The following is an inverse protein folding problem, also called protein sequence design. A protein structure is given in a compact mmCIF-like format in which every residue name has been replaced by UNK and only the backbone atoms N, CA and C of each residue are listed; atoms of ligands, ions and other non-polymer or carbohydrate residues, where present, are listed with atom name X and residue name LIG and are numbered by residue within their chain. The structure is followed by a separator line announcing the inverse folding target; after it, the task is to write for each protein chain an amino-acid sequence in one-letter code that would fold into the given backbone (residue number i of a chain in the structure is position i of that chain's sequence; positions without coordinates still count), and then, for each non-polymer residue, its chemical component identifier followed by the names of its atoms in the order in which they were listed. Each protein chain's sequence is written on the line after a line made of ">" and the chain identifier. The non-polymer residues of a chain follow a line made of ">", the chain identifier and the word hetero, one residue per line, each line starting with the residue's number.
data_IF_524711381167
#
_entry.id   IF_524711381167
#
_cell.length_a   1.000
_cell.length_b   1.000
_cell.length_c   1.000
_cell.angle_alpha   90.00
_cell.angle_beta   90.00
_cell.angle_gamma   90.00
#
_symmetry.space_group_name_H-M   'P 1'
#
loop_
_entity.id
_entity.type
_entity.pdbx_description
1 polymer ?
#
# COMPACT_ATOMS: atom_id res chain seq x y z
N UNK A 1 -18.13 -21.46 35.57
CA UNK A 1 -17.00 -20.98 35.69
C UNK A 1 -16.61 -22.65 34.91
N UNK A 2 -16.02 -22.39 33.21
CA UNK A 2 -15.60 -23.28 32.88
C UNK A 2 -14.12 -22.52 32.39
N UNK A 3 -13.08 -23.06 32.47
CA UNK A 3 -11.52 -22.97 32.18
C UNK A 3 -11.10 -23.15 30.69
N UNK A 4 -10.91 -22.08 29.99
CA UNK A 4 -10.51 -22.26 28.41
C UNK A 4 -9.20 -23.02 28.83
N UNK A 5 -8.63 -24.26 27.71
CA UNK A 5 -7.62 -24.85 27.67
C UNK A 5 -6.26 -24.20 26.77
N UNK A 6 -5.58 -23.73 27.68
CA UNK A 6 -4.09 -22.79 27.04
C UNK A 6 -3.47 -23.89 25.90
N UNK A 7 -3.82 -23.77 24.73
CA UNK A 7 -2.67 -24.54 23.54
C UNK A 7 -1.46 -23.89 23.97
N UNK A 8 -0.16 -24.84 24.42
CA UNK A 8 0.88 -24.99 24.19
C UNK A 8 0.95 -25.23 23.03
N UNK A 9 2.06 -24.33 21.71
CA UNK A 9 2.73 -24.45 20.79
C UNK A 9 4.12 -24.86 20.94
N UNK A 10 4.94 -25.83 21.31
CA UNK A 10 6.16 -26.02 21.06
C UNK A 10 6.55 -26.05 19.93
N UNK A 11 8.00 -25.07 20.20
CA UNK A 11 8.85 -25.04 18.60
C UNK A 11 9.96 -26.08 18.65
N UNK A 12 10.69 -26.55 18.00
CA UNK A 12 11.65 -27.16 17.76
C UNK A 12 12.59 -26.94 17.99
N UNK A 13 13.49 -27.29 18.87
CA UNK A 13 14.94 -26.29 18.84
C UNK A 13 15.79 -27.30 18.54
N UNK A 14 16.14 -27.32 17.11
CA UNK A 14 17.86 -28.15 17.22
C UNK A 14 18.05 -27.52 15.65
N UNK A 15 19.24 -26.45 16.06
CA UNK A 15 20.04 -26.12 14.85
C UNK A 15 21.09 -27.07 14.65
N UNK A 16 21.56 -27.45 13.21
CA UNK A 16 22.55 -28.81 13.45
C UNK A 16 23.81 -28.14 13.45
N UNK A 17 24.84 -28.62 14.08
CA UNK A 17 26.13 -28.49 14.28
C UNK A 17 27.33 -28.29 13.08
N UNK A 18 28.18 -27.02 13.39
CA UNK A 18 28.76 -27.12 12.15
C UNK A 18 29.44 -27.94 12.48
N UNK A 19 30.12 -27.97 10.61
CA UNK A 19 31.51 -29.08 10.19
C UNK A 19 31.80 -28.04 9.43
N UNK A 20 33.43 -28.28 9.69
CA UNK A 20 34.16 -27.53 8.63
C UNK A 20 34.76 -27.86 7.69
N UNK A 21 35.01 -26.64 6.58
CA UNK A 21 35.88 -26.67 5.41
C UNK A 21 34.58 -26.50 4.09
N UNK A 22 35.17 -25.73 3.21
CA UNK A 22 34.20 -25.60 1.76
C UNK A 22 34.06 -24.40 1.45
N UNK A 23 34.46 -24.06 0.47
CA UNK A 23 34.18 -22.15 0.13
C UNK A 23 32.86 -22.18 0.04
N UNK A 24 32.00 -21.23 0.30
CA UNK A 24 30.76 -21.11 0.99
C UNK A 24 30.58 -20.17 -0.40
N UNK A 25 30.31 -20.38 -1.86
CA UNK A 25 30.01 -19.38 -2.87
C UNK A 25 28.54 -19.01 -2.23
N UNK A 26 28.71 -17.63 -1.68
CA UNK A 26 27.85 -16.42 -1.75
C UNK A 26 27.28 -16.09 -2.47
N UNK A 27 26.03 -17.18 -2.95
CA UNK A 27 24.63 -17.16 -3.44
C UNK A 27 23.85 -15.84 -3.37
N UNK A 28 24.62 -14.25 -3.85
CA UNK A 28 24.00 -13.43 -3.26
C UNK A 28 22.13 -13.93 -3.47
N UNK A 29 21.69 -13.24 -1.67
CA UNK A 29 20.48 -13.84 -1.50
C UNK A 29 19.00 -12.28 -2.41
N UNK A 30 19.04 -12.58 -3.65
CA UNK A 30 18.60 -12.01 -4.46
C UNK A 30 17.00 -12.07 -3.73
N UNK A 31 17.02 -10.81 -3.09
CA UNK A 31 15.27 -10.26 -2.45
C UNK A 31 14.84 -10.13 -3.65
N UNK A 32 13.32 -10.16 -3.29
CA UNK A 32 12.23 -9.57 -4.09
C UNK A 32 12.60 -8.66 -5.12
N UNK A 33 12.90 -8.70 -6.38
CA UNK A 33 13.25 -7.32 -7.13
C UNK A 33 12.04 -6.45 -7.48
N UNK A 34 12.18 -5.77 -7.06
CA UNK A 34 11.11 -4.25 -7.11
C UNK A 34 11.31 -3.72 -8.86
N UNK A 35 10.28 -4.14 -9.17
CA UNK A 35 9.80 -4.18 -10.65
C UNK A 35 9.17 -3.16 -10.64
N UNK A 36 9.76 -1.48 -11.44
CA UNK A 36 8.94 -0.70 -11.80
C UNK A 36 9.07 -0.53 -13.04
N UNK A 37 7.66 -0.53 -13.13
CA UNK A 37 7.12 -0.95 -14.76
C UNK A 37 6.98 0.42 -16.02
N UNK A 38 7.28 1.27 -16.76
CA UNK A 38 6.59 2.29 -17.57
C UNK A 38 4.62 2.13 -17.60
N UNK A 39 4.40 3.29 -17.53
CA UNK A 39 2.87 3.40 -17.63
C UNK A 39 2.10 2.45 -18.24
N UNK A 40 1.08 2.03 -17.55
CA UNK A 40 0.19 0.69 -18.43
C UNK A 40 -1.09 1.89 -18.38
N UNK A 41 -1.51 2.06 -19.85
CA UNK A 41 -3.04 2.58 -19.76
C UNK A 41 -3.79 2.14 -19.83
N UNK A 42 -3.99 0.54 -19.48
CA UNK A 42 -4.43 -0.23 -18.72
C UNK A 42 -5.17 -0.22 -17.20
N UNK A 43 -4.25 0.76 -16.43
CA UNK A 43 -4.81 0.51 -15.24
C UNK A 43 -5.76 1.38 -14.52
N UNK A 44 -5.89 2.62 -15.42
CA UNK A 44 -7.36 2.99 -15.35
C UNK A 44 -8.23 2.01 -15.23
N UNK A 45 -8.46 1.25 -16.56
CA UNK A 45 -9.50 0.49 -16.76
C UNK A 45 -9.82 -1.12 -15.30
N UNK A 46 -8.44 -1.34 -15.19
CA UNK A 46 -8.28 -2.24 -13.74
C UNK A 46 -8.85 -1.62 -12.47
N UNK A 47 -8.65 -0.44 -12.58
CA UNK A 47 -9.42 0.49 -11.33
C UNK A 47 -10.67 0.52 -11.32
N UNK A 48 -11.17 0.73 -12.79
CA UNK A 48 -12.72 0.54 -13.07
C UNK A 48 -13.40 -0.57 -12.56
N UNK A 49 -12.81 -1.50 -13.19
CA UNK A 49 -13.38 -2.80 -12.62
C UNK A 49 -13.24 -2.73 -11.28
N UNK A 50 -12.23 -2.92 -10.19
CA UNK A 50 -12.43 -2.85 -8.88
C UNK A 50 -13.55 -1.74 -8.27
N UNK A 51 -13.44 -0.68 -8.68
CA UNK A 51 -14.74 0.65 -8.12
C UNK A 51 -15.59 -0.06 -8.27
N UNK A 52 -16.33 -0.83 -9.94
CA UNK A 52 -17.62 -1.31 -9.77
C UNK A 52 -17.91 -2.37 -8.52
N UNK A 53 -16.87 -3.37 -8.55
CA UNK A 53 -17.28 -4.49 -8.10
C UNK A 53 -17.60 -4.12 -6.29
N UNK A 54 -16.19 -3.02 -5.48
CA UNK A 54 -16.76 -2.64 -4.51
C UNK A 54 -17.89 -1.25 -4.66
N UNK A 55 -18.15 -1.15 -5.48
CA UNK A 55 -19.52 -0.15 -4.88
C UNK A 55 -21.16 -0.97 -5.23
N UNK A 56 -21.22 -1.81 -6.15
CA UNK A 56 -21.82 -2.70 -6.35
C UNK A 56 -22.28 -3.30 -4.90
N UNK A 57 -21.11 -4.30 -4.09
CA UNK A 57 -20.53 -4.80 -2.84
C UNK A 57 -21.80 -3.68 -1.66
N UNK A 58 -20.73 -2.76 -1.74
CA UNK A 58 -21.13 -1.90 -0.42
C UNK A 58 -22.89 -1.67 -0.65
N UNK A 59 -22.94 -1.03 -2.32
CA UNK A 59 -24.94 -0.87 -2.21
C UNK A 59 -26.06 -1.61 -1.92
N UNK A 60 -25.25 -3.02 -1.79
CA UNK A 60 -25.65 -4.43 -1.82
C UNK A 60 -26.16 -4.53 -0.08
N UNK A 61 -25.21 -4.20 0.68
CA UNK A 61 -25.23 -4.03 1.96
C UNK A 61 -26.04 -2.59 2.56
N UNK A 62 -26.01 -1.78 1.54
CA UNK A 62 -26.85 -0.77 2.12
C UNK A 62 -25.56 0.24 2.88
N UNK A 63 -24.14 -0.07 2.35
CA UNK A 63 -23.30 0.35 2.99
C UNK A 63 -23.09 2.26 2.50
N UNK A 64 -22.75 3.46 3.03
CA UNK A 64 -23.13 4.44 2.24
C UNK A 64 -21.57 4.78 1.91
N UNK A 65 -20.92 4.94 0.95
CA UNK A 65 -19.89 5.18 0.42
C UNK A 65 -19.66 6.72 -0.61
N UNK A 66 -18.83 7.65 0.44
CA UNK A 66 -18.63 8.55 -0.24
C UNK A 66 -17.94 8.74 -1.73
N UNK A 67 -16.72 7.88 -1.61
CA UNK A 67 -15.94 8.16 -3.12
C UNK A 67 -15.10 6.65 -2.98
N UNK A 68 -14.76 6.34 -4.15
CA UNK A 68 -13.98 5.34 -4.21
C UNK A 68 -12.83 6.10 -5.52
N UNK A 69 -11.35 6.06 -4.41
CA UNK A 69 -10.44 6.66 -5.28
C UNK A 69 -9.50 5.85 -6.04
N UNK A 70 -9.16 6.09 -6.93
CA UNK A 70 -8.28 5.67 -7.47
C UNK A 70 -6.69 6.51 -7.31
N UNK A 71 -5.91 6.14 -6.38
CA UNK A 71 -4.86 6.71 -5.73
C UNK A 71 -3.13 6.35 -5.99
N UNK A 72 -2.52 6.50 -5.73
CA UNK A 72 -1.02 6.24 -5.63
C UNK A 72 -0.15 5.98 -7.06
N UNK A 73 0.66 5.46 -7.65
CA UNK A 73 1.39 5.89 -8.42
C UNK A 73 0.93 5.25 -10.03
N UNK A 74 0.54 4.48 -9.87
CA UNK A 74 -0.66 4.02 -11.07
C UNK A 74 -1.92 5.21 -11.72
N UNK A 75 -2.54 5.94 -11.00
CA UNK A 75 -3.93 6.41 -11.41
C UNK A 75 -2.82 7.36 -11.69
N UNK A 76 -1.51 7.85 -11.50
CA UNK A 76 -1.24 9.14 -12.59
C UNK A 76 -0.72 8.77 -13.85
N UNK A 77 -1.55 9.42 -15.89
CA UNK A 77 -0.62 9.39 -16.55
C UNK A 77 0.62 9.25 -16.67
N UNK A 78 1.46 8.67 -17.36
CA UNK A 78 2.73 8.56 -17.05
C UNK A 78 3.94 8.37 -16.77
N UNK A 79 3.18 8.17 -15.01
CA UNK A 79 4.09 7.90 -14.08
C UNK A 79 4.46 6.49 -14.17
N UNK A 80 6.04 6.50 -13.98
CA UNK A 80 7.02 4.09 -13.99
C UNK A 80 6.11 4.20 -12.38
N UNK A 81 5.96 3.27 -12.38
CA UNK A 81 5.15 2.40 -10.92
C UNK A 81 5.54 0.85 -11.36
N UNK A 82 5.10 0.52 -9.53
CA UNK A 82 5.04 -0.73 -9.38
C UNK A 82 3.57 -0.81 -9.75
N UNK A 83 3.27 -2.05 -10.93
CA UNK A 83 2.18 -2.56 -11.41
C UNK A 83 0.98 -3.05 -9.87
N UNK A 84 0.68 -1.94 -9.32
CA UNK A 84 -0.55 -1.83 -7.84
C UNK A 84 -1.19 -0.90 -8.34
N UNK A 85 -2.81 -1.25 -8.18
CA UNK A 85 -3.45 -0.40 -8.27
C UNK A 85 -3.87 -0.19 -6.38
N UNK A 86 -3.49 0.97 -6.37
CA UNK A 86 -4.30 1.43 -5.16
C UNK A 86 -5.66 2.08 -4.92
N UNK A 87 -6.38 1.68 -4.14
CA UNK A 87 -7.51 1.76 -4.11
C UNK A 87 -8.81 2.26 -2.72
N UNK A 88 -8.93 3.82 -2.90
CA UNK A 88 -9.22 4.26 -1.38
C UNK A 88 -10.86 4.03 -1.28
N UNK A 89 -11.78 3.37 -0.52
CA UNK A 89 -13.11 3.43 -0.36
C UNK A 89 -13.10 4.31 1.00
N UNK A 90 -13.37 5.73 0.34
CA UNK A 90 -13.76 6.93 1.21
C UNK A 90 -14.79 6.71 2.29
N UNK A 91 -15.56 6.57 3.24
CA UNK A 91 -16.83 6.59 4.53
C UNK A 91 -16.63 7.09 5.32
N UNK A 92 -17.85 7.76 5.97
CA UNK A 92 -17.91 7.87 7.20
C UNK A 92 -17.33 7.40 8.46
N UNK A 93 -16.48 8.00 9.58
CA UNK A 93 -16.34 7.28 10.63
C UNK A 93 -17.20 6.11 10.78
N UNK A 94 -18.50 6.39 11.31
CA UNK A 94 -19.46 5.78 11.53
C UNK A 94 -19.53 4.22 10.40
N UNK A 95 -19.33 4.39 8.87
CA UNK A 95 -19.26 3.10 8.57
C UNK A 95 -18.72 2.74 7.74
N UNK A 96 -17.14 2.80 8.88
CA UNK A 96 -16.09 2.37 8.88
C UNK A 96 -15.84 0.32 9.10
N UNK A 97 -16.84 0.26 10.00
CA UNK A 97 -17.01 -1.53 10.53
C UNK A 97 -17.89 -2.22 9.52
N UNK A 98 -19.18 -1.49 8.91
CA UNK A 98 -19.58 -2.00 8.15
C UNK A 98 -19.15 -2.41 6.72
N UNK A 99 -17.97 -1.27 5.92
CA UNK A 99 -17.54 -1.02 4.66
C UNK A 99 -16.50 -2.11 5.05
N UNK A 100 -15.41 -2.63 6.11
CA UNK A 100 -14.57 -3.12 6.49
C UNK A 100 -15.57 -4.83 6.81
N UNK A 101 -16.72 -4.70 6.93
CA UNK A 101 -17.38 -6.38 6.48
C UNK A 101 -17.23 -6.63 5.50
N UNK A 102 -18.28 -5.67 4.80
CA UNK A 102 -18.27 -5.92 3.14
C UNK A 102 -16.82 -6.49 2.45
N UNK A 103 -15.62 -5.72 2.36
CA UNK A 103 -14.45 -6.16 1.76
C UNK A 103 -14.34 -7.70 2.46
N UNK A 104 -14.43 -7.89 3.58
CA UNK A 104 -14.15 -9.54 4.45
C UNK A 104 -15.29 -10.27 3.57
N UNK A 105 -16.19 -10.39 3.45
CA UNK A 105 -16.89 -10.79 2.66
C UNK A 105 -16.89 -11.07 1.03
N UNK A 106 -16.03 -10.13 0.66
CA UNK A 106 -14.75 -10.39 -0.84
C UNK A 106 -14.22 -11.03 -1.12
N UNK A 107 -13.46 -11.68 0.24
CA UNK A 107 -12.52 -12.28 0.32
C UNK A 107 -10.67 -11.90 0.86
N UNK A 108 -11.24 -10.42 1.64
CA UNK A 108 -10.20 -9.44 1.85
C UNK A 108 -10.08 -9.83 3.49
N UNK A 109 -8.43 -9.96 3.62
CA UNK A 109 -7.81 -10.22 5.56
C UNK A 109 -7.99 -8.48 5.46
N UNK A 110 -8.38 -8.24 7.11
CA UNK A 110 -8.21 -6.98 7.17
C UNK A 110 -6.82 -7.09 8.31
N UNK A 111 -6.34 -6.01 7.84
CA UNK A 111 -4.41 -6.00 8.14
C UNK A 111 -4.85 -4.66 9.71
N UNK A 112 -6.06 -3.75 9.51
CA UNK A 112 -6.16 -2.73 10.86
C UNK A 112 -5.52 -1.49 10.03
N UNK A 113 -5.35 -0.41 10.93
CA UNK A 113 -4.67 0.74 10.64
C UNK A 113 -3.14 1.06 10.81
N UNK A 114 -2.06 -0.12 10.76
CA UNK A 114 -0.94 -0.39 10.90
C UNK A 114 -0.07 1.35 11.15
N UNK A 115 -1.03 1.92 12.08
CA UNK A 115 -0.09 2.96 13.00
C UNK A 115 -0.99 4.40 11.81
N UNK A 116 -1.60 4.17 10.82
CA UNK A 116 -1.82 5.42 10.31
C UNK A 116 -3.70 5.68 10.63
N UNK A 117 -3.45 6.62 11.34
CA UNK A 117 -5.15 6.98 12.08
C UNK A 117 -6.25 7.09 10.82
N UNK A 118 -7.42 6.34 10.87
CA UNK A 118 -8.54 6.81 9.93
C UNK A 118 -8.17 6.09 8.28
N UNK A 119 -7.39 4.72 8.94
CA UNK A 119 -6.68 4.03 7.41
C UNK A 119 -7.24 2.34 7.58
N UNK A 120 -7.59 2.26 7.27
CA UNK A 120 -7.98 0.39 7.49
C UNK A 120 -7.41 -0.06 5.79
N UNK A 121 -6.46 -1.23 6.50
CA UNK A 121 -5.68 -1.76 5.31
C UNK A 121 -6.21 -2.74 5.13
N UNK A 122 -6.22 -3.59 3.80
CA UNK A 122 -6.27 -5.15 3.73
C UNK A 122 -5.68 -6.00 2.85
N UNK A 123 -5.31 -7.31 3.15
CA UNK A 123 -5.17 -7.74 2.56
C UNK A 123 -6.19 -8.64 1.19
N UNK A 124 -5.35 -8.30 0.20
CA UNK A 124 -6.29 -8.84 -1.00
C UNK A 124 -6.48 -10.21 -0.96
N UNK A 125 -7.38 -10.77 -1.66
CA UNK A 125 -7.78 -12.39 -1.81
C UNK A 125 -7.02 -12.29 -3.62
N UNK A 126 -6.38 -13.73 -4.06
CA UNK A 126 -5.48 -14.26 -5.04
C UNK A 126 -6.22 -13.66 -5.87
N UNK A 127 -7.24 -13.90 -6.21
CA UNK A 127 -8.01 -12.93 -7.35
C UNK A 127 -7.72 -11.33 -7.74
N UNK A 128 -7.07 -10.66 -7.11
CA UNK A 128 -7.04 -9.07 -6.78
C UNK A 128 -5.66 -9.38 -6.81
N UNK A 129 -5.12 -10.39 -6.80
CA UNK A 129 -3.31 -10.02 -6.50
C UNK A 129 -3.25 -8.68 -7.28
N UNK A 130 -2.29 -7.59 -6.75
CA UNK A 130 -1.76 -6.71 -7.39
C UNK A 130 -2.64 -4.99 -7.06
N UNK A 131 -3.51 -5.36 -5.82
CA UNK A 131 -4.25 -4.66 -5.36
C UNK A 131 -3.66 -4.07 -4.15
N UNK A 132 -3.82 -2.73 -3.58
CA UNK A 132 -3.96 -2.39 -2.00
C UNK A 132 -5.06 -1.42 -2.26
N UNK A 133 -6.10 -2.09 -0.93
CA UNK A 133 -7.70 -2.15 -0.91
C UNK A 133 -7.32 -0.94 0.30
N UNK A 134 -7.82 0.05 0.24
CA UNK A 134 -7.99 0.84 1.90
C UNK A 134 -9.68 1.16 2.13
N UNK A 135 -10.10 1.05 3.55
CA UNK A 135 -10.98 1.54 3.78
C UNK A 135 -11.02 2.96 4.47
N UNK A 136 -11.14 4.17 3.98
CA UNK A 136 -10.27 5.38 4.57
C UNK A 136 -11.46 6.51 5.05
N UNK A 137 -11.65 7.03 6.50
CA UNK A 137 -12.42 8.30 6.89
C UNK A 137 -12.28 9.49 5.87
N UNK A 138 -13.21 10.07 5.54
CA UNK A 138 -13.64 11.14 4.71
C UNK A 138 -13.08 12.50 5.63
N UNK A 139 -12.15 13.26 5.07
CA UNK A 139 -11.16 14.24 5.53
C UNK A 139 -10.32 14.30 6.31
N UNK A 140 -9.72 12.75 6.77
CA UNK A 140 -8.60 12.32 7.46
C UNK A 140 -7.17 12.90 6.50
N UNK A 141 -6.08 12.67 7.56
CA UNK A 141 -4.65 13.27 6.53
C UNK A 141 -4.24 12.48 5.28
N UNK A 142 -4.32 10.82 5.66
CA UNK A 142 -4.52 9.83 5.00
C UNK A 142 -4.72 10.32 3.21
N UNK A 143 -6.33 10.54 3.44
CA UNK A 143 -6.83 10.79 1.85
C UNK A 143 -6.52 11.90 1.46
N UNK A 144 -6.46 13.18 2.05
CA UNK A 144 -5.76 14.64 2.03
C UNK A 144 -4.64 14.17 1.60
N UNK A 145 -3.31 13.33 1.83
CA UNK A 145 -2.21 13.11 1.32
C UNK A 145 -2.12 12.17 -0.18
N UNK A 146 -3.04 11.33 -0.21
CA UNK A 146 -3.44 10.58 -1.18
C UNK A 146 -3.62 11.38 -2.77
N UNK A 147 -4.83 12.02 -1.85
CA UNK A 147 -5.54 12.99 -3.21
C UNK A 147 -4.55 14.18 -3.80
N UNK A 148 -3.51 14.46 -3.04
CA UNK A 148 -2.97 16.17 -3.13
C UNK A 148 -1.70 15.29 -3.80
N UNK A 149 -1.07 13.95 -3.41
CA UNK A 149 -0.04 13.44 -4.19
C UNK A 149 -0.18 13.50 -5.29
N UNK A 150 -1.35 12.57 -5.78
CA UNK A 150 -2.10 12.18 -7.22
C UNK A 150 -2.39 13.32 -7.97
N UNK A 151 -3.21 14.15 -7.53
CA UNK A 151 -3.61 15.69 -8.37
C UNK A 151 -2.20 16.48 -8.65
N UNK A 152 -1.11 16.77 -7.94
CA UNK A 152 0.05 17.62 -8.26
C UNK A 152 0.77 16.61 -9.63
N UNK A 153 1.07 15.24 -9.18
CA UNK A 153 1.88 14.57 -10.27
C UNK A 153 0.93 14.55 -11.16
N UNK A 154 -0.27 14.49 -11.57
CA UNK A 154 -1.31 14.90 -12.67
C UNK A 154 -1.18 16.53 -13.43
N UNK A 155 -0.97 17.34 -12.44
CA UNK A 155 -1.31 18.32 -12.85
C UNK A 155 0.34 18.84 -13.18
N UNK A 156 1.85 18.27 -12.46
CA UNK A 156 3.12 19.06 -12.63
C UNK A 156 3.71 17.89 -13.84
N UNK A 157 4.07 17.98 -14.71
CA UNK A 157 4.78 16.83 -15.50
C UNK A 157 5.86 16.83 -15.62
N UNK A 158 6.84 17.72 -15.17
CA UNK A 158 8.35 18.14 -14.96
C UNK A 158 8.68 16.98 -13.36
N UNK A 159 7.23 17.57 -12.66
CA UNK A 159 7.38 17.08 -11.09
C UNK A 159 6.92 15.59 -11.29
N UNK A 160 6.60 15.14 -12.16
CA UNK A 160 6.01 13.34 -12.29
C UNK A 160 7.15 12.99 -12.99
N UNK A 161 8.03 13.43 -14.15
CA UNK A 161 8.45 12.63 -14.68
C UNK A 161 10.22 12.38 -13.68
N UNK A 162 10.35 13.52 -12.71
CA UNK A 162 11.47 13.65 -11.87
C UNK A 162 11.14 12.63 -10.88
N UNK A 163 10.13 12.06 -10.66
CA UNK A 163 9.30 11.27 -9.61
C UNK A 163 9.84 9.80 -10.49
N UNK A 164 9.60 9.92 -11.64
CA UNK A 164 9.71 8.29 -12.29
C UNK A 164 10.79 8.57 -12.25
N UNK A 165 12.13 9.15 -12.22
CA UNK A 165 13.20 9.18 -12.62
C UNK A 165 13.90 8.46 -11.05
N UNK A 166 13.40 8.76 -10.17
CA UNK A 166 14.10 8.48 -8.53
C UNK A 166 13.18 7.19 -8.30
N UNK A 167 12.24 6.91 -8.84
CA UNK A 167 11.64 5.57 -8.64
C UNK A 167 12.17 4.29 -9.61
N UNK A 168 12.62 4.55 -10.69
CA UNK A 168 13.56 3.59 -11.35
C UNK A 168 15.03 3.63 -10.97
N UNK A 169 15.71 4.32 -10.90
CA UNK A 169 16.55 3.99 -9.64
C UNK A 169 16.49 3.40 -8.67
N UNK A 170 15.83 3.82 -7.75
CA UNK A 170 15.74 3.30 -6.42
C UNK A 170 15.41 1.94 -7.09
N UNK A 171 14.15 1.51 -7.15
CA UNK A 171 13.84 0.04 -8.21
C UNK A 171 14.83 -0.90 -8.62
N UNK A 172 15.75 -0.35 -9.14
CA UNK A 172 16.92 -1.04 -9.87
C UNK A 172 18.25 -0.93 -8.74
N UNK A 173 18.55 -0.70 -7.74
CA UNK A 173 18.98 -0.29 -6.57
C UNK A 173 18.94 -1.11 -5.08
N UNK A 174 17.44 -1.03 -5.05
CA UNK A 174 16.83 -1.21 -3.32
C UNK A 174 17.33 -2.85 -3.59
N UNK A 175 17.71 -3.32 -2.32
CA UNK A 175 17.57 -4.96 -2.12
C UNK A 175 16.39 -5.42 -1.16
N UNK A 176 15.46 -4.19 -0.95
CA UNK A 176 13.76 -4.81 -0.17
C UNK A 176 13.31 -3.50 -0.22
N UNK A 177 11.96 -3.29 0.55
CA UNK A 177 10.62 -2.53 -0.09
C UNK A 177 11.33 -1.59 0.87
N UNK A 178 12.05 -1.31 2.00
CA UNK A 178 12.52 -0.31 2.88
C UNK A 178 13.02 0.86 2.16
N UNK A 179 14.87 -0.09 1.90
CA UNK A 179 15.27 0.85 1.05
C UNK A 179 14.95 1.55 -0.33
N UNK A 180 13.58 1.04 -0.68
CA UNK A 180 13.26 1.35 -1.85
C UNK A 180 11.99 2.85 -1.41
N UNK A 181 11.48 2.21 -0.15
CA UNK A 181 11.01 3.67 0.42
C UNK A 181 11.54 4.84 0.87
N UNK A 182 12.83 4.24 1.41
CA UNK A 182 13.72 5.55 2.12
C UNK A 182 14.21 6.01 0.40
N UNK A 183 15.12 5.34 -0.52
CA UNK A 183 15.41 6.37 -1.40
C UNK A 183 14.20 7.70 -2.38
N UNK A 184 12.56 7.48 -1.95
CA UNK A 184 11.82 8.02 -2.08
C UNK A 184 11.60 9.04 -1.34
N UNK A 185 11.98 8.94 -0.26
CA UNK A 185 11.38 9.88 0.97
C UNK A 185 11.48 11.37 0.44
N UNK A 186 12.69 11.85 0.14
CA UNK A 186 13.26 13.35 -0.63
C UNK A 186 12.05 13.83 -1.87
N UNK A 187 12.09 12.53 -2.36
CA UNK A 187 11.09 13.53 -3.38
C UNK A 187 9.67 12.95 -3.17
N UNK A 188 9.18 12.20 -2.24
CA UNK A 188 7.79 12.77 -1.66
C UNK A 188 8.01 13.70 -1.42
N UNK A 189 8.53 14.22 -0.15
CA UNK A 189 8.69 15.47 1.13
C UNK A 189 8.47 16.58 -0.50
N UNK A 190 9.39 16.46 -1.28
CA UNK A 190 9.08 17.44 -2.36
C UNK A 190 7.90 17.72 -2.97
N UNK A 191 7.24 16.69 -3.19
CA UNK A 191 5.72 16.18 -4.20
C UNK A 191 5.01 16.96 -2.61
N UNK A 192 4.91 16.73 -1.69
CA UNK A 192 3.76 16.89 -0.28
C UNK A 192 4.09 18.53 -0.20
N UNK A 193 5.31 19.32 -0.51
CA UNK A 193 5.01 20.53 -0.58
C UNK A 193 4.57 21.29 -1.48
N UNK A 194 5.07 20.88 -3.07
CA UNK A 194 4.26 21.25 -3.98
C UNK A 194 2.66 20.91 -4.33
N UNK A 195 1.85 19.91 -3.44
CA UNK A 195 0.79 19.87 -3.44
C UNK A 195 0.07 20.28 -2.39
N UNK A 196 0.91 21.50 -1.47
CA UNK A 196 0.76 22.66 -0.93
C UNK A 196 0.71 22.08 0.79
N UNK A 197 0.67 20.97 1.07
CA UNK A 197 0.77 20.06 2.58
C UNK A 197 1.72 20.84 3.12
N UNK A 198 1.44 21.38 4.83
CA UNK A 198 2.20 21.99 5.54
C UNK A 198 3.51 21.21 6.11
N UNK A 199 4.57 21.68 6.69
CA UNK A 199 5.69 21.14 7.07
C UNK A 199 4.81 20.30 8.61
N UNK A 200 4.13 20.25 8.98
CA UNK A 200 3.25 19.82 9.92
C UNK A 200 2.64 18.19 9.82
N UNK A 201 2.02 18.56 8.62
CA UNK A 201 1.34 17.41 7.86
C UNK A 201 2.58 16.98 7.40
N UNK A 202 3.39 17.44 6.53
CA UNK A 202 4.50 16.26 5.92
C UNK A 202 5.05 15.57 6.89
N UNK A 203 5.50 16.16 7.99
CA UNK A 203 6.29 15.44 9.35
C UNK A 203 5.56 14.33 10.01
N UNK A 204 4.21 14.12 10.17
CA UNK A 204 3.17 13.27 10.25
C UNK A 204 3.22 12.27 9.56
N UNK A 205 3.11 12.61 8.41
CA UNK A 205 2.98 11.60 7.16
C UNK A 205 4.56 11.06 6.94
N UNK A 206 5.59 11.25 7.30
CA UNK A 206 6.57 10.95 6.99
C UNK A 206 6.92 10.24 8.42
N UNK A 207 6.30 10.58 9.61
CA UNK A 207 6.47 9.31 10.58
C UNK A 207 5.53 8.37 10.97
N UNK A 208 4.64 8.25 9.77
CA UNK A 208 3.41 6.79 9.73
C UNK A 208 3.58 6.20 8.76
N UNK A 209 5.02 6.33 8.02
CA UNK A 209 5.52 5.53 6.97
C UNK A 209 5.02 3.93 7.42
N UNK A 210 3.85 3.43 6.88
CA UNK A 210 3.78 2.20 7.05
C UNK A 210 4.60 1.05 6.49
N UNK A 211 4.78 -0.19 6.81
CA UNK A 211 5.55 -0.98 6.17
C UNK A 211 4.30 -1.54 5.17
N UNK A 212 5.15 -1.59 3.66
CA UNK A 212 4.53 -2.17 2.37
C UNK A 212 3.60 -3.61 2.86
N UNK A 213 2.87 -3.84 2.20
CA UNK A 213 1.78 -5.29 2.63
C UNK A 213 2.94 -6.36 2.20
N UNK A 214 3.76 -6.39 1.93
CA UNK A 214 5.28 -6.95 1.57
C UNK A 214 5.46 -7.67 2.53
N UNK A 215 5.82 -6.73 3.56
CA UNK A 215 6.10 -7.09 4.61
C UNK A 215 5.55 -7.64 5.78
N UNK A 216 4.19 -7.76 5.89
CA UNK A 216 3.49 -8.34 6.67
C UNK A 216 3.55 -9.90 6.71
N UNK A 217 3.88 -10.62 7.63
CA UNK A 217 3.98 -11.94 8.27
C UNK A 217 3.27 -12.61 7.21
N UNK A 218 3.12 -13.86 6.44
CA UNK A 218 2.47 -14.76 5.58
C UNK A 218 1.87 -15.95 6.46
#
# INVERSE_FOLDING_TARGET
>A
MRRCPQVTVRYPSQLPDRARNGHVCAHPYIGPVITVVEYDPAWPERFEMLRNEYAVAMAAAGVPVLAIEHVGSTSVPGLAAKPIIDCDIVVREADVAEASSVLMSLGFAPLGELGIPHHWAFKEPARLSGTNTYVIVDGCLSLHNHLAVRDVLRADSALRDEYAAVKRRAGSRAANIDEYGQAKTRMVQKILAAAGLTAAERASIAGNQVPSHDELPR
#
